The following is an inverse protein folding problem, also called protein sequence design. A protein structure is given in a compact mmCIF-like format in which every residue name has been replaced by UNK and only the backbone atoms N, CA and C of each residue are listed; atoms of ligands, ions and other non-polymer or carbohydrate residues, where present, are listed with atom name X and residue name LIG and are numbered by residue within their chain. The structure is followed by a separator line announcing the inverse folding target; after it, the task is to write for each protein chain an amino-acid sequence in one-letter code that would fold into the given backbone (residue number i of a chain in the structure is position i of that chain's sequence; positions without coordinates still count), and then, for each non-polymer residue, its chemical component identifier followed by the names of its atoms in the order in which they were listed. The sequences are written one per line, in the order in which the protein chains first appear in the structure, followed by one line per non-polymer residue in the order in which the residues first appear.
data_IF_368494824410
#
_entry.id   IF_368494824410
#
_cell.length_a   1.000
_cell.length_b   1.000
_cell.length_c   1.000
_cell.angle_alpha   90.00
_cell.angle_beta   90.00
_cell.angle_gamma   90.00
#
_symmetry.space_group_name_H-M   'P 1'
#
loop_
_entity.id
_entity.type
_entity.pdbx_description
1 polymer ?
#
# COMPACT_ATOMS: atom_id res chain seq x y z
N UNK A 1 -23.72 15.10 -2.23
CA UNK A 1 -22.25 15.24 -2.49
C UNK A 1 -21.93 14.84 -3.97
N UNK A 2 -21.72 15.82 -4.94
CA UNK A 2 -21.75 14.78 -6.45
C UNK A 2 -20.71 14.53 -6.38
N UNK A 3 -20.41 12.90 -7.23
CA UNK A 3 -18.92 12.60 -7.28
C UNK A 3 -18.64 13.12 -8.61
N UNK A 4 -17.10 13.71 -8.90
CA UNK A 4 -16.97 14.05 -9.68
C UNK A 4 -15.82 12.60 -9.75
N UNK A 5 -16.61 12.02 -11.44
CA UNK A 5 -15.99 11.20 -11.91
C UNK A 5 -14.96 11.24 -12.53
N UNK A 6 -13.96 10.42 -11.95
CA UNK A 6 -12.55 10.48 -12.45
C UNK A 6 -12.46 10.19 -13.78
N UNK A 7 -11.82 11.04 -14.93
CA UNK A 7 -11.87 10.90 -16.32
C UNK A 7 -10.67 9.56 -16.85
N UNK A 8 -11.34 8.85 -17.35
CA UNK A 8 -10.13 7.74 -17.72
C UNK A 8 -10.10 8.36 -19.18
N UNK A 9 -9.01 8.46 -19.85
CA UNK A 9 -8.73 8.14 -20.98
C UNK A 9 -7.63 7.16 -21.41
N UNK A 10 -8.82 6.84 -22.46
CA UNK A 10 -8.21 5.21 -22.99
C UNK A 10 -6.67 5.23 -23.85
N UNK A 11 -5.81 4.85 -23.47
CA UNK A 11 -4.46 4.39 -25.03
C UNK A 11 -4.66 3.00 -25.26
N UNK A 12 -4.97 3.16 -26.65
CA UNK A 12 -5.34 1.96 -27.03
C UNK A 12 -3.90 0.97 -27.68
N UNK A 13 -3.73 0.30 -27.56
CA UNK A 13 -2.44 -0.60 -27.71
C UNK A 13 -2.89 -1.79 -27.06
N UNK A 14 -2.83 -2.99 -28.42
CA UNK A 14 -2.92 -4.29 -27.98
C UNK A 14 -3.01 -5.18 -26.60
N UNK A 15 -4.22 -5.42 -26.03
CA UNK A 15 -4.01 -5.51 -24.60
C UNK A 15 -4.11 -7.66 -24.27
N UNK A 16 -3.12 -7.76 -23.87
CA UNK A 16 -3.33 -9.17 -23.42
C UNK A 16 -4.00 -8.41 -22.31
N UNK A 17 -4.77 -8.98 -20.95
CA UNK A 17 -6.08 -8.75 -20.38
C UNK A 17 -4.60 -7.92 -18.62
N UNK A 18 -4.59 -7.30 -18.88
CA UNK A 18 -3.25 -6.82 -17.57
C UNK A 18 -4.21 -7.25 -16.20
N UNK A 19 -3.57 -7.44 -15.79
CA UNK A 19 -4.13 -7.14 -13.93
C UNK A 19 -3.75 -6.36 -13.40
N UNK A 20 -4.35 -5.66 -13.10
CA UNK A 20 -4.41 -4.70 -11.75
C UNK A 20 -2.81 -4.95 -10.63
N UNK A 21 -2.00 -4.18 -10.51
CA UNK A 21 -1.60 -4.53 -9.26
C UNK A 21 -1.64 -4.11 -8.02
N UNK A 22 -3.15 -3.25 -8.00
CA UNK A 22 -3.78 -3.04 -6.77
C UNK A 22 -5.26 -2.89 -6.79
N UNK A 23 -5.77 -3.76 -6.25
CA UNK A 23 -7.48 -4.05 -7.08
C UNK A 23 -8.52 -3.40 -5.34
N UNK A 24 -8.84 -2.96 -5.39
CA UNK A 24 -9.71 -2.25 -3.95
C UNK A 24 -11.04 -2.44 -3.93
N UNK A 25 -12.05 -2.37 -3.14
CA UNK A 25 -13.24 -3.17 -3.52
C UNK A 25 -14.13 -2.68 -2.04
N UNK A 26 -14.95 -2.02 -2.14
CA UNK A 26 -16.02 -1.15 -1.16
C UNK A 26 -14.96 -1.28 0.19
N UNK A 27 -14.00 -0.76 -0.01
CA UNK A 27 -13.05 -0.37 1.23
C UNK A 27 -13.50 0.34 2.33
N UNK A 28 -13.99 0.04 3.51
CA UNK A 28 -14.67 0.73 4.60
C UNK A 28 -13.74 0.60 5.88
N UNK A 29 -13.76 1.26 7.06
CA UNK A 29 -13.59 1.88 8.08
C UNK A 29 -13.96 2.35 8.84
N UNK A 30 -14.46 2.00 10.03
CA UNK A 30 -15.32 2.61 11.13
C UNK A 30 -14.71 2.96 12.86
N UNK A 31 -14.55 4.28 13.27
CA UNK A 31 -14.29 4.07 14.35
C UNK A 31 -15.23 4.72 15.53
N UNK A 32 -16.10 3.35 16.13
CA UNK A 32 -17.19 3.90 16.87
C UNK A 32 -18.44 4.30 15.81
N UNK A 33 -18.81 5.61 16.21
CA UNK A 33 -20.07 6.33 15.40
C UNK A 33 -19.51 7.28 14.36
N UNK A 34 -17.81 7.21 13.95
CA UNK A 34 -17.21 8.21 12.96
C UNK A 34 -17.05 7.14 11.58
N UNK A 35 -17.05 7.31 10.42
CA UNK A 35 -16.38 7.48 9.12
C UNK A 35 -14.95 7.69 9.24
N UNK A 36 -13.99 6.74 9.12
CA UNK A 36 -12.18 6.94 8.74
C UNK A 36 -12.65 6.97 7.32
N UNK A 37 -12.89 6.44 6.55
CA UNK A 37 -13.19 6.24 4.89
C UNK A 37 -14.27 4.81 4.82
N UNK A 38 -14.79 5.30 3.53
CA UNK A 38 -16.32 4.52 3.26
C UNK A 38 -15.95 4.54 2.02
N UNK A 39 -16.99 3.26 1.56
CA UNK A 39 -17.08 2.82 -0.05
C UNK A 39 -15.96 2.98 -1.24
N UNK A 40 -15.06 2.96 -0.59
CA UNK A 40 -13.12 3.19 -1.44
C UNK A 40 -13.31 1.53 -2.41
N UNK A 41 -13.55 2.11 -4.30
CA UNK A 41 -13.25 1.06 -4.88
C UNK A 41 -12.51 1.98 -6.19
N UNK A 42 -11.23 1.29 -6.32
CA UNK A 42 -10.55 1.41 -7.45
C UNK A 42 -9.44 0.39 -8.17
N UNK A 43 -9.29 0.39 -9.12
CA UNK A 43 -7.65 0.14 -9.29
C UNK A 43 -6.33 0.62 -9.65
N UNK A 44 -5.56 0.22 -9.92
CA UNK A 44 -4.29 0.55 -9.97
C UNK A 44 -3.37 -0.51 -10.17
N UNK A 45 -3.17 0.55 -11.86
CA UNK A 45 -2.48 -0.91 -12.73
C UNK A 45 -0.63 -0.49 -12.73
N UNK A 46 0.15 -1.27 -13.13
CA UNK A 46 1.56 -1.35 -13.20
C UNK A 46 1.89 -0.31 -13.83
N UNK A 47 3.22 0.78 -13.37
CA UNK A 47 3.39 1.84 -13.24
C UNK A 47 2.77 3.16 -13.31
N UNK A 48 1.66 2.73 -12.92
CA UNK A 48 0.58 4.11 -12.61
C UNK A 48 0.45 4.69 -11.68
N UNK A 49 0.79 5.71 -11.30
CA UNK A 49 0.37 7.24 -10.19
C UNK A 49 -1.01 7.81 -9.77
N UNK A 50 -1.24 7.18 -8.76
CA UNK A 50 -3.14 7.71 -7.85
C UNK A 50 -2.54 8.08 -6.72
N UNK A 51 -3.09 9.46 -6.98
CA UNK A 51 -3.40 10.55 -6.07
C UNK A 51 -4.70 10.65 -5.64
N UNK A 52 -4.17 10.76 -4.03
CA UNK A 52 -5.33 10.85 -3.40
C UNK A 52 -5.85 12.21 -2.75
N UNK A 53 -6.57 12.84 -2.87
CA UNK A 53 -7.15 14.10 -2.60
C UNK A 53 -8.06 14.37 -1.60
N UNK A 54 -7.77 15.43 -0.59
CA UNK A 54 -9.11 15.51 0.07
C UNK A 54 -8.61 16.48 1.12
N UNK A 55 -9.88 17.41 2.39
CA UNK A 55 -9.88 17.90 3.26
C UNK A 55 -9.03 17.55 4.50
N UNK A 56 -8.42 17.95 5.10
CA UNK A 56 -7.87 17.75 6.42
C UNK A 56 -8.77 16.85 7.47
N UNK A 57 -8.51 15.55 7.93
CA UNK A 57 -9.66 14.55 8.18
C UNK A 57 -10.37 13.70 7.25
N UNK A 58 -10.36 13.90 6.45
CA UNK A 58 -11.82 13.09 4.96
C UNK A 58 -11.30 11.64 5.17
N UNK A 59 -10.01 11.19 5.72
CA UNK A 59 -9.89 9.56 5.86
C UNK A 59 -8.89 9.22 5.12
N UNK A 60 -8.16 10.09 4.42
CA UNK A 60 -6.60 9.87 3.35
C UNK A 60 -5.90 9.20 4.55
N UNK A 61 -5.62 8.98 5.35
CA UNK A 61 -4.34 8.36 6.07
C UNK A 61 -4.95 7.03 6.70
N UNK A 62 -6.37 7.04 6.79
CA UNK A 62 -7.07 6.35 6.96
C UNK A 62 -7.41 4.77 6.26
N UNK A 63 -7.17 5.18 4.96
CA UNK A 63 -7.52 4.39 4.11
C UNK A 63 -6.24 4.15 3.37
N UNK A 64 -5.01 4.74 3.42
CA UNK A 64 -3.58 4.57 3.31
C UNK A 64 -2.76 3.44 4.33
N UNK A 65 -3.12 3.34 5.29
CA UNK A 65 -3.14 2.44 6.17
C UNK A 65 -3.68 0.96 6.41
N UNK A 66 -4.87 1.27 5.46
CA UNK A 66 -5.85 0.30 5.38
C UNK A 66 -4.84 -0.46 4.21
N UNK A 67 -4.70 0.32 3.11
CA UNK A 67 -3.78 -0.31 2.03
C UNK A 67 -2.58 -1.03 2.48
N UNK A 68 -1.66 -0.07 3.16
CA UNK A 68 -0.54 -1.00 3.54
C UNK A 68 -0.78 -2.00 5.01
N UNK A 69 -1.99 -2.27 4.63
CA UNK A 69 -2.26 -3.42 6.00
C UNK A 69 -1.44 -3.24 6.96
N UNK A 70 -1.61 -1.80 7.49
CA UNK A 70 -1.24 -1.48 9.03
C UNK A 70 -2.84 -1.37 9.84
N UNK A 71 -3.20 -1.18 9.35
CA UNK A 71 -5.08 -1.10 10.08
C UNK A 71 -5.87 -2.13 8.97
N UNK A 72 -6.90 -2.98 9.49
CA UNK A 72 -7.98 -3.84 9.28
C UNK A 72 -9.12 -2.72 9.13
N UNK A 73 -9.77 -2.68 7.42
CA UNK A 73 -10.85 -2.30 7.18
C UNK A 73 -11.68 -3.41 8.34
N UNK A 74 -13.28 -2.21 8.09
CA UNK A 74 -13.55 -3.36 8.53
C UNK A 74 -14.93 -3.93 7.57
N UNK A 75 -14.41 -3.62 6.23
CA UNK A 75 -15.60 -4.10 5.64
C UNK A 75 -14.29 -3.85 3.91
N UNK A 76 -14.86 -4.92 2.64
CA UNK A 76 -13.99 -4.44 1.27
C UNK A 76 -12.38 -5.37 1.69
N UNK A 77 -12.51 -5.42 0.53
CA UNK A 77 -11.23 -6.41 -0.23
C UNK A 77 -9.89 -5.38 -0.44
N UNK A 78 -8.55 -5.87 -0.34
CA UNK A 78 -7.28 -5.11 -0.85
C UNK A 78 -6.64 -6.17 -1.47
N UNK A 79 -6.88 -6.42 -2.54
CA UNK A 79 -6.21 -7.41 -3.81
C UNK A 79 -4.70 -6.51 -3.89
N UNK A 80 -3.69 -7.36 -4.28
CA UNK A 80 -2.64 -6.96 -4.26
C UNK A 80 -1.62 -7.77 -5.16
N UNK A 81 -1.46 -7.73 -6.24
CA UNK A 81 -0.62 -8.32 -7.29
C UNK A 81 0.83 -8.35 -6.82
N UNK A 82 0.99 -9.94 -5.84
CA UNK A 82 2.50 -9.98 -5.44
C UNK A 82 3.44 -10.84 -6.45
N UNK A 83 4.65 -10.70 -6.27
CA UNK A 83 5.39 -11.48 -7.34
C UNK A 83 5.52 -12.65 -7.00
N UNK A 84 5.35 -13.50 -5.75
CA UNK A 84 5.66 -14.77 -6.05
C UNK A 84 4.13 -15.53 -5.92
N UNK A 85 2.62 -14.60 -5.70
CA UNK A 85 1.63 -15.91 -5.61
C UNK A 85 0.60 -14.91 -6.90
N UNK A 86 0.73 -14.25 -7.40
CA UNK A 86 -0.05 -13.23 -7.85
C UNK A 86 -0.80 -12.67 -7.15
N UNK A 87 -2.23 -12.33 -7.53
CA UNK A 87 -3.18 -11.94 -6.81
C UNK A 87 -3.88 -12.74 -5.39
N UNK A 88 -3.46 -11.40 -4.44
CA UNK A 88 -4.02 -12.02 -3.15
C UNK A 88 -4.63 -10.82 -2.28
N UNK A 89 -5.19 -11.05 -1.16
CA UNK A 89 -6.05 -10.67 -0.59
C UNK A 89 -5.20 -9.99 0.57
N UNK A 90 -5.05 -8.95 0.61
CA UNK A 90 -4.08 -8.40 1.78
C UNK A 90 -4.31 -8.48 3.33
N UNK A 91 -5.97 -8.02 2.69
CA UNK A 91 -6.92 -8.10 4.17
C UNK A 91 -6.83 -9.42 5.20
N UNK A 92 -7.16 -10.80 4.38
CA UNK A 92 -6.86 -12.31 4.51
C UNK A 92 -6.04 -12.75 5.19
N UNK A 93 -4.61 -12.11 4.57
CA UNK A 93 -3.34 -12.68 5.23
C UNK A 93 -2.88 -12.65 6.35
N UNK A 94 -2.37 -13.64 6.70
CA UNK A 94 -1.78 -13.90 8.02
C UNK A 94 -0.65 -12.83 8.47
N UNK A 95 -0.32 -12.49 9.88
CA UNK A 95 0.35 -11.54 9.87
C UNK A 95 2.12 -11.61 9.42
N UNK A 96 2.54 -13.02 9.55
CA UNK A 96 3.78 -13.42 8.61
C UNK A 96 3.89 -12.75 6.97
N UNK A 97 2.33 -13.08 6.26
CA UNK A 97 2.68 -13.06 5.30
C UNK A 97 2.55 -11.11 4.85
N UNK A 98 1.85 -10.60 5.79
CA UNK A 98 1.80 -9.29 5.45
C UNK A 98 3.54 -8.40 5.72
N UNK A 99 3.88 -9.25 6.83
CA UNK A 99 5.40 -8.88 7.40
C UNK A 99 6.23 -9.18 6.01
N UNK A 100 6.20 -10.59 5.51
CA UNK A 100 7.03 -10.20 4.43
C UNK A 100 6.36 -9.50 3.34
N UNK A 101 5.41 -9.12 2.46
CA UNK A 101 4.46 -8.62 1.50
C UNK A 101 5.85 -6.98 1.59
N UNK A 102 5.17 -6.42 3.17
CA UNK A 102 5.99 -5.18 3.55
C UNK A 102 7.23 -4.99 3.28
N UNK A 103 8.24 -5.93 3.44
CA UNK A 103 9.83 -6.09 3.28
C UNK A 103 10.00 -6.35 1.68
N UNK A 104 9.44 -7.04 0.58
CA UNK A 104 9.27 -7.45 -0.44
C UNK A 104 9.14 -6.37 -1.52
N UNK A 105 7.44 -6.39 -1.57
CA UNK A 105 6.52 -5.68 -2.76
C UNK A 105 5.88 -4.00 -1.95
N UNK A 106 6.03 -4.05 -0.91
CA UNK A 106 5.81 -2.76 -1.05
C UNK A 106 6.45 -1.62 0.50
N UNK A 107 6.43 -0.50 0.14
CA UNK A 107 7.20 1.01 0.92
C UNK A 107 6.06 1.38 1.43
N UNK A 108 6.28 1.74 3.19
CA UNK A 108 5.51 3.01 3.30
C UNK A 108 6.41 4.20 3.24
N UNK A 109 6.26 5.12 3.07
CA UNK A 109 6.73 6.39 3.42
C UNK A 109 5.37 6.84 4.36
N UNK A 110 6.43 7.52 5.72
CA UNK A 110 5.54 8.25 6.71
C UNK A 110 5.31 9.74 6.35
N UNK A 111 4.85 10.48 7.26
CA UNK A 111 4.66 11.92 7.12
C UNK A 111 5.70 12.56 7.69
N UNK A 112 6.24 11.44 8.86
CA UNK A 112 6.76 12.18 9.54
C UNK A 112 8.63 11.50 9.97
N UNK A 113 9.49 11.72 9.40
CA UNK A 113 10.93 10.53 9.38
C UNK A 113 10.91 9.99 10.68
N UNK A 114 10.47 10.74 11.62
CA UNK A 114 10.81 9.94 13.02
C UNK A 114 9.82 8.71 13.10
N UNK A 115 8.98 8.68 12.55
CA UNK A 115 7.69 7.70 12.40
C UNK A 115 8.45 5.96 11.27
N UNK A 116 9.57 6.81 10.63
CA UNK A 116 9.65 5.31 9.92
C UNK A 116 11.36 5.23 10.01
N UNK A 117 11.87 6.01 11.17
CA UNK A 117 13.46 5.62 11.40
C UNK A 117 13.67 5.17 12.77
N UNK A 118 14.49 4.29 13.08
CA UNK A 118 14.73 3.58 14.10
C UNK A 118 16.12 4.84 14.82
N UNK A 119 15.70 5.60 16.05
CA UNK A 119 16.75 6.53 15.76
C UNK A 119 17.77 6.44 16.75
N UNK A 120 17.85 4.90 17.43
CA UNK A 120 19.03 4.17 17.60
C UNK A 120 20.21 3.62 16.67
N UNK A 121 19.47 3.56 15.64
CA UNK A 121 20.18 3.03 14.99
C UNK A 121 21.01 3.84 13.63
N UNK A 122 22.52 3.48 13.05
CA UNK A 122 22.65 4.44 12.44
C UNK A 122 22.28 4.70 10.72
N UNK A 123 22.41 5.68 10.40
CA UNK A 123 21.58 5.89 9.11
C UNK A 123 21.91 4.72 7.95
N UNK A 124 22.96 4.23 8.19
CA UNK A 124 23.08 3.12 6.92
C UNK A 124 22.62 1.91 7.31
N UNK A 125 22.41 1.73 8.74
CA UNK A 125 22.13 0.43 9.46
C UNK A 125 20.22 0.98 8.83
N UNK A 126 19.61 2.36 8.84
CA UNK A 126 18.26 2.69 8.71
C UNK A 126 17.94 2.03 6.78
N UNK A 127 18.74 2.99 6.48
CA UNK A 127 19.27 2.73 4.93
C UNK A 127 19.06 0.87 4.90
N UNK A 128 19.96 0.44 4.82
CA UNK A 128 20.20 -1.06 4.34
C UNK A 128 19.27 -1.72 5.53
N UNK A 129 18.22 -1.51 6.16
CA UNK A 129 17.56 -2.03 6.41
C UNK A 129 16.43 -3.31 5.71
N UNK A 130 16.06 -2.93 5.19
CA UNK A 130 15.20 -3.16 3.90
C UNK A 130 16.06 -5.07 2.87
N UNK A 131 17.21 -4.41 2.47
CA UNK A 131 17.78 -5.28 2.09
C UNK A 131 18.43 -6.43 3.09
N UNK A 132 18.70 -6.19 4.28
CA UNK A 132 19.09 -7.33 5.20
C UNK A 132 17.31 -8.04 5.41
N UNK A 133 16.86 -7.32 5.34
CA UNK A 133 15.49 -8.70 5.85
C UNK A 133 15.20 -9.42 4.67
N UNK A 134 15.23 -8.93 2.63
CA UNK A 134 15.37 -9.92 2.10
C UNK A 134 16.98 -10.65 1.67
N UNK A 135 18.02 -10.59 2.84
CA UNK A 135 18.96 -11.73 2.68
C UNK A 135 20.33 -10.87 2.11
N UNK A 136 20.44 -9.77 2.14
CA UNK A 136 21.86 -8.85 2.20
C UNK A 136 22.55 -9.46 2.92
N UNK A 137 23.64 -9.77 3.06
CA UNK A 137 24.78 -10.49 4.54
C UNK A 137 25.09 -10.06 5.01
N UNK A 138 26.29 -8.60 3.95
CA UNK A 138 27.50 -7.86 4.15
C UNK A 138 27.04 -6.14 4.07
N UNK A 139 28.14 -5.46 4.51
CA UNK A 139 27.98 -4.18 4.28
C UNK A 139 28.60 -3.57 2.35
N UNK A 140 28.99 -4.50 1.65
CA UNK A 140 29.35 -4.45 0.45
C UNK A 140 28.24 -4.33 -0.32
N UNK A 141 27.46 -5.36 -0.22
CA UNK A 141 26.03 -5.68 -0.63
C UNK A 141 25.21 -4.44 -0.96
N UNK A 142 25.46 -3.97 0.55
CA UNK A 142 24.16 -2.59 0.13
C UNK A 142 24.83 -0.86 0.08
N UNK A 143 25.97 -0.98 -0.47
CA UNK A 143 26.46 -0.36 -0.64
C UNK A 143 26.67 0.27 -2.29
N UNK A 144 26.65 -0.70 -3.21
CA UNK A 144 26.78 -0.55 -4.36
C UNK A 144 25.02 -0.75 -5.17
#
# INVERSE_FOLDING_TARGET
MRRDAATQTPVSGKESPMTPLLSVRDVAKFYGGRIGCADVSFDLWPGEVMGIVGESGSGKTTLLNCLAGQLAPDRGEVLFDTRAEGMRDTVTMSEPERRMLRRTDWAFVHQHAHEGLRMNVSAGGNVGERLMAVGARNYGDIRD
#
